data_IF_302738765909
#
_entry.id   IF_302738765909
#
_cell.length_a   1.000
_cell.length_b   1.000
_cell.length_c   1.000
_cell.angle_alpha   90.00
_cell.angle_beta   90.00
_cell.angle_gamma   90.00
#
_symmetry.space_group_name_H-M   'P 1'
#
loop_
_entity.id
_entity.type
_entity.pdbx_description
1 polymer ?
#
# COMPACT_ATOMS: atom_id res chain seq x y z
N UNK A 1 27.22 -18.23 5.10
CA UNK A 1 25.72 -18.03 4.69
C UNK A 1 25.14 -17.89 3.69
N UNK A 2 23.99 -18.45 3.68
CA UNK A 2 23.26 -19.02 2.39
C UNK A 2 22.40 -17.46 1.85
N UNK A 3 22.82 -17.43 1.21
CA UNK A 3 22.36 -16.08 0.02
C UNK A 3 20.57 -16.02 -0.29
N UNK A 4 19.80 -17.34 0.21
CA UNK A 4 18.37 -17.97 -0.28
C UNK A 4 17.97 -17.76 0.77
N UNK A 5 17.74 -17.49 2.09
CA UNK A 5 17.26 -17.83 3.15
C UNK A 5 16.67 -16.26 3.89
N UNK A 6 15.84 -15.81 3.58
CA UNK A 6 15.45 -14.76 4.31
C UNK A 6 14.15 -14.69 5.74
N UNK A 7 15.33 -13.98 6.71
CA UNK A 7 14.80 -13.77 8.25
C UNK A 7 14.05 -13.22 8.54
N UNK A 8 13.41 -12.81 7.58
CA UNK A 8 11.64 -11.52 7.58
C UNK A 8 11.78 -11.93 6.27
N UNK A 9 10.14 -11.76 6.07
CA UNK A 9 9.22 -12.05 4.92
C UNK A 9 9.72 -10.91 3.68
N UNK A 10 9.95 -11.72 2.43
CA UNK A 10 10.72 -10.65 1.47
C UNK A 10 9.06 -9.30 1.47
N UNK A 11 9.28 -8.60 0.38
CA UNK A 11 8.18 -7.50 0.04
C UNK A 11 8.21 -7.95 -1.01
N UNK A 12 7.22 -8.93 -1.70
CA UNK A 12 6.66 -9.13 -3.10
C UNK A 12 5.69 -8.70 -3.26
N UNK A 13 6.01 -8.27 -4.89
CA UNK A 13 5.08 -6.98 -5.49
C UNK A 13 4.47 -7.69 -7.03
N UNK A 14 3.39 -7.63 -7.20
CA UNK A 14 2.74 -7.68 -8.79
C UNK A 14 3.55 -6.96 -9.64
N UNK A 15 3.94 -7.56 -10.93
CA UNK A 15 4.81 -6.52 -11.89
C UNK A 15 3.74 -5.92 -12.46
N UNK A 16 2.48 -6.50 -13.02
CA UNK A 16 1.34 -5.30 -13.77
C UNK A 16 0.99 -4.14 -13.12
N UNK A 17 1.02 -4.59 -11.66
CA UNK A 17 0.10 -3.30 -10.57
C UNK A 17 1.55 -2.50 -10.67
N UNK A 18 3.34 -2.73 -10.33
CA UNK A 18 3.85 -1.78 -10.10
C UNK A 18 4.60 -0.63 -11.67
N UNK A 19 3.93 -2.04 -13.10
CA UNK A 19 4.18 -1.20 -14.10
C UNK A 19 3.23 0.05 -14.36
N UNK A 20 1.54 -0.03 -14.15
CA UNK A 20 0.66 0.17 -14.21
C UNK A 20 0.70 1.58 -13.30
N UNK A 21 1.04 1.38 -11.83
CA UNK A 21 0.74 2.42 -10.38
C UNK A 21 2.39 3.19 -10.54
N UNK A 22 3.22 2.60 -10.56
CA UNK A 22 4.74 3.09 -10.26
C UNK A 22 5.55 2.45 -8.77
N UNK A 23 6.48 1.68 -9.14
CA UNK A 23 7.16 1.11 -8.39
C UNK A 23 7.00 1.13 -6.71
N UNK A 24 6.58 2.87 -7.01
CA UNK A 24 7.24 2.90 -5.44
C UNK A 24 5.89 2.69 -4.73
N UNK A 25 4.57 3.31 -5.31
CA UNK A 25 3.49 3.27 -5.26
C UNK A 25 3.19 1.73 -4.84
N UNK A 26 3.45 0.90 -5.71
CA UNK A 26 3.20 -0.71 -5.55
C UNK A 26 3.49 -1.45 -4.06
N UNK A 27 5.10 -0.93 -3.77
CA UNK A 27 6.02 -1.02 -2.58
C UNK A 27 5.08 -0.66 -1.42
N UNK A 28 4.67 0.75 -1.13
CA UNK A 28 4.47 1.31 -0.29
C UNK A 28 2.54 0.85 -0.20
N UNK A 29 2.37 0.11 -1.15
CA UNK A 29 0.99 -0.54 -0.84
C UNK A 29 0.88 -1.82 -0.18
N UNK A 30 1.57 -2.25 -0.60
CA UNK A 30 2.24 -3.99 -0.37
C UNK A 30 2.81 -3.62 1.40
N UNK A 31 3.75 -3.01 1.63
CA UNK A 31 3.67 -2.49 2.84
C UNK A 31 2.32 -1.70 3.90
N UNK A 32 1.49 -1.38 3.17
CA UNK A 32 0.24 -1.26 3.99
C UNK A 32 -0.97 -2.66 4.29
N UNK A 33 -0.62 -3.47 3.23
CA UNK A 33 -0.98 -4.21 2.95
C UNK A 33 -1.18 -5.14 4.39
N UNK A 34 0.49 -5.26 4.18
CA UNK A 34 1.15 -6.45 5.40
C UNK A 34 0.86 -5.89 6.88
N UNK A 35 0.39 -4.67 7.17
CA UNK A 35 0.32 -4.21 8.35
C UNK A 35 -1.12 -4.26 8.94
N UNK A 36 -2.05 -4.06 7.66
CA UNK A 36 -3.76 -4.47 7.45
C UNK A 36 -3.52 -5.94 8.11
N UNK A 37 -3.15 -6.99 7.16
CA UNK A 37 -3.10 -8.51 8.15
C UNK A 37 -2.69 -8.55 9.38
N UNK A 38 -1.08 -7.69 9.01
CA UNK A 38 -1.11 -8.40 10.81
C UNK A 38 -1.83 -7.98 11.59
N UNK A 39 -2.65 -6.65 11.93
CA UNK A 39 -3.69 -6.41 12.66
C UNK A 39 -4.81 -6.84 12.92
N UNK A 40 -5.08 -7.62 11.59
CA UNK A 40 -6.46 -8.33 11.83
C UNK A 40 -6.47 -9.79 12.53
N UNK A 41 -5.08 -10.50 12.32
CA UNK A 41 -4.49 -11.45 12.69
C UNK A 41 -4.64 -11.29 14.22
N UNK A 42 -4.00 -10.23 14.68
CA UNK A 42 -3.52 -10.03 16.26
C UNK A 42 -5.01 -9.38 16.30
N UNK A 43 -6.13 -9.22 16.31
CA UNK A 43 -7.48 -8.40 16.43
C UNK A 43 -7.48 -6.87 16.76
N UNK A 44 -6.25 -6.64 16.52
CA UNK A 44 -6.34 -5.39 16.27
C UNK A 44 -6.68 -4.46 15.44
N UNK A 45 -6.81 -2.78 15.79
CA UNK A 45 -7.48 -1.88 15.06
C UNK A 45 -8.31 -1.65 13.54
N UNK A 46 -9.17 -2.77 14.25
CA UNK A 46 -10.69 -3.17 13.56
C UNK A 46 -11.23 -1.55 13.88
N UNK A 47 -12.11 -0.90 13.34
CA UNK A 47 -12.66 0.61 12.72
C UNK A 47 -13.33 1.10 11.82
N UNK A 48 -14.94 1.13 12.34
CA UNK A 48 -15.99 0.80 11.21
C UNK A 48 -16.14 -0.44 10.19
N UNK A 49 -16.12 -1.40 10.62
CA UNK A 49 -16.24 -2.43 10.09
C UNK A 49 -14.55 -3.04 9.15
N UNK A 50 -13.45 -2.20 8.85
CA UNK A 50 -12.40 -2.00 8.22
C UNK A 50 -11.39 -2.41 9.06
N UNK A 51 -10.13 -3.07 8.64
CA UNK A 51 -8.68 -3.28 9.56
C UNK A 51 -8.28 -2.13 9.23
N UNK A 52 -7.83 -1.27 10.05
CA UNK A 52 -6.24 -0.15 9.98
C UNK A 52 -5.23 -0.75 10.34
N UNK A 53 -4.18 0.41 9.45
CA UNK A 53 -2.58 0.32 9.59
C UNK A 53 -2.53 2.07 9.95
N UNK A 54 -2.03 2.18 10.94
CA UNK A 54 -1.36 3.83 11.25
C UNK A 54 0.48 4.14 10.92
N UNK A 55 0.63 5.10 10.64
CA UNK A 55 2.02 5.55 10.62
C UNK A 55 2.20 7.03 10.20
N UNK A 56 3.01 7.75 11.02
CA UNK A 56 3.40 8.44 9.95
C UNK A 56 4.99 8.17 8.99
N UNK A 57 5.08 9.58 8.12
CA UNK A 57 5.57 9.54 7.02
C UNK A 57 7.41 8.63 7.35
N UNK A 58 7.72 9.37 8.30
CA UNK A 58 8.93 8.92 9.10
C UNK A 58 8.80 7.58 9.64
N UNK A 59 7.49 6.99 10.17
CA UNK A 59 7.29 5.52 10.42
C UNK A 59 7.65 4.79 9.10
N UNK A 60 7.15 4.94 8.26
CA UNK A 60 6.93 4.23 6.79
C UNK A 60 8.04 4.47 6.18
N UNK A 61 9.00 5.72 6.08
CA UNK A 61 10.55 6.09 5.64
C UNK A 61 11.05 4.91 6.67
N UNK A 62 11.11 4.70 8.00
CA UNK A 62 11.97 3.52 8.85
C UNK A 62 11.77 2.07 8.11
N UNK A 63 10.27 1.36 8.02
CA UNK A 63 10.04 0.24 7.56
C UNK A 63 10.58 0.03 5.95
N UNK A 64 10.53 1.38 5.01
CA UNK A 64 11.16 1.12 3.55
C UNK A 64 12.31 2.34 3.42
N UNK A 65 13.50 1.95 4.28
CA UNK A 65 14.46 2.82 4.72
C UNK A 65 15.06 3.22 2.67
N UNK A 66 14.60 2.46 1.48
CA UNK A 66 15.07 2.30 0.31
C UNK A 66 14.34 3.66 -0.60
N UNK A 67 13.42 3.96 -0.01
CA UNK A 67 12.65 4.60 -0.73
C UNK A 67 12.95 6.32 0.24
N UNK A 68 13.12 7.40 -0.16
CA UNK A 68 13.26 8.30 0.15
C UNK A 68 11.83 8.96 0.71
N UNK A 69 11.87 9.76 1.62
CA UNK A 69 10.72 10.36 2.69
C UNK A 69 9.77 10.70 1.94
N UNK A 70 10.25 11.67 0.79
CA UNK A 70 9.24 12.43 -0.33
C UNK A 70 8.52 10.92 -1.47
N UNK A 71 9.55 9.94 -1.73
CA UNK A 71 8.72 9.28 -2.64
C UNK A 71 7.66 8.42 -1.63
N UNK A 72 8.05 8.42 -0.64
CA UNK A 72 6.64 7.64 0.45
C UNK A 72 5.97 8.60 0.45
N UNK A 73 6.04 9.82 0.72
CA UNK A 73 4.68 10.84 1.20
C UNK A 73 4.11 11.04 -0.48
N UNK A 74 4.31 10.95 -1.39
CA UNK A 74 4.26 11.25 -2.90
C UNK A 74 3.39 9.52 -3.67
N UNK A 75 3.71 8.98 -3.05
CA UNK A 75 3.16 7.09 -3.43
C UNK A 75 1.89 7.21 -2.57
N UNK A 76 2.06 7.79 -1.31
CA UNK A 76 0.74 7.64 -0.32
C UNK A 76 -0.51 8.96 -1.11
N UNK A 77 -0.01 10.00 -1.27
CA UNK A 77 -0.40 10.95 -2.19
C UNK A 77 -1.17 10.21 -3.18
N UNK A 78 -0.72 9.39 -4.53
CA UNK A 78 -0.94 9.65 -5.38
C UNK A 78 -2.14 8.14 -5.37
N UNK A 79 -1.59 7.02 -4.09
CA UNK A 79 -2.78 5.94 -4.14
C UNK A 79 -3.60 6.50 -3.83
N UNK A 80 -4.30 7.40 -2.84
CA UNK A 80 -5.15 8.41 -2.43
C UNK A 80 -6.22 8.62 -3.63
N UNK A 81 -5.35 9.54 -4.24
CA UNK A 81 -5.87 10.35 -5.72
C UNK A 81 -6.66 9.40 -6.80
N UNK A 82 -6.08 7.95 -6.16
CA UNK A 82 -6.75 7.12 -7.29
C UNK A 82 -8.10 5.95 -6.17
N UNK A 83 -8.43 6.76 -4.96
CA UNK A 83 -9.09 5.63 -4.23
C UNK A 83 -8.90 4.49 -4.22
N UNK A 84 -8.08 3.71 -4.35
CA UNK A 84 -7.43 2.72 -3.60
C UNK A 84 -6.45 3.05 -2.17
N UNK A 85 -6.62 3.67 -2.02
CA UNK A 85 -5.59 3.96 -0.32
C UNK A 85 -6.93 5.23 0.08
N UNK A 86 -7.72 4.49 0.98
CA UNK A 86 -8.52 5.39 1.84
C UNK A 86 -7.93 6.01 3.18
N UNK A 87 -8.15 7.15 3.60
CA UNK A 87 -7.51 8.10 4.70
C UNK A 87 -9.07 7.46 6.16
N UNK A 88 -8.49 7.61 7.22
CA UNK A 88 -9.02 7.62 8.72
C UNK A 88 -8.36 8.53 9.48
N UNK A 89 -8.92 9.11 10.69
CA UNK A 89 -8.02 9.43 11.79
C UNK A 89 -8.98 8.77 12.61
N UNK A 90 -8.18 8.41 14.09
CA UNK A 90 -9.17 7.23 14.86
C UNK A 90 -8.08 7.75 16.10
N UNK A 91 -7.26 8.97 15.96
CA UNK A 91 -6.13 9.25 16.98
C UNK A 91 -6.65 9.65 18.33
N UNK A 92 -6.11 9.49 19.64
CA UNK A 92 -7.19 9.42 20.60
C UNK A 92 -6.63 11.36 20.92
N UNK A 93 -5.59 12.16 20.19
CA UNK A 93 -5.22 12.93 20.58
C UNK A 93 -5.59 13.83 19.14
N UNK A 94 -6.11 15.24 19.31
CA UNK A 94 -6.58 16.07 18.35
C UNK A 94 -4.83 17.13 17.87
N UNK A 95 -4.00 16.47 18.65
CA UNK A 95 -2.40 16.91 18.12
C UNK A 95 -1.60 15.59 17.37
N UNK A 96 -2.21 14.72 17.60
CA UNK A 96 -1.85 13.69 16.93
C UNK A 96 -1.57 13.76 15.37
N UNK A 97 -0.97 13.94 14.39
CA UNK A 97 -1.65 14.34 12.87
C UNK A 97 -1.08 12.65 12.29
N UNK A 98 -1.02 11.73 12.68
CA UNK A 98 -0.87 10.30 12.48
C UNK A 98 -1.86 10.37 11.10
N UNK A 99 -1.45 9.54 10.35
CA UNK A 99 -2.94 9.45 9.46
C UNK A 99 -3.03 7.63 9.41
N UNK A 100 -4.42 7.00 9.55
CA UNK A 100 -4.87 5.77 9.48
C UNK A 100 -5.24 5.40 7.97
N UNK A 101 -4.89 4.61 7.51
CA UNK A 101 -4.40 3.51 6.29
C UNK A 101 -5.51 2.53 6.07
N UNK A 102 -6.41 2.33 5.41
CA UNK A 102 -7.01 1.22 4.96
C UNK A 102 -7.14 0.78 3.20
N UNK A 103 -7.19 -0.48 2.74
CA UNK A 103 -7.10 -0.53 0.78
C UNK A 103 -8.40 -0.27 0.66
N UNK A 104 -8.82 -0.09 -0.43
CA UNK A 104 -10.16 0.05 -0.87
C UNK A 104 -9.84 -1.21 -1.89
N UNK A 105 -10.15 -2.16 -1.66
CA UNK A 105 -9.78 -3.47 -2.44
C UNK A 105 -10.61 -3.30 -3.66
N UNK A 106 -12.10 -3.06 -3.47
CA UNK A 106 -12.78 -3.21 -4.79
C UNK A 106 -12.51 -2.10 -5.73
N UNK A 107 -11.52 -0.61 -6.00
CA UNK A 107 -11.33 0.00 -6.31
C UNK A 107 -9.47 -0.08 -6.86
N UNK A 108 -9.55 -1.40 -5.83
CA UNK A 108 -7.78 -1.87 -6.26
C UNK A 108 -8.66 -3.00 -7.62
N UNK A 109 -9.21 -3.70 -7.39
CA UNK A 109 -9.16 -4.53 -8.51
C UNK A 109 -9.94 -4.02 -9.67
N UNK A 110 -11.10 -2.96 -9.81
CA UNK A 110 -11.17 -2.06 -10.55
C UNK A 110 -10.42 -1.18 -11.28
N UNK A 111 -9.34 -0.69 -10.46
CA UNK A 111 -7.69 -0.78 -11.45
C UNK A 111 -7.60 -1.65 -11.99
N UNK A 112 -7.20 -2.86 -11.64
CA UNK A 112 -6.20 -3.89 -12.34
C UNK A 112 -7.13 -4.46 -13.26
N UNK A 113 -8.74 -5.02 -13.86
CA UNK A 113 -9.21 -5.07 -14.70
C UNK A 113 -9.40 -3.94 -15.98
N UNK A 114 -8.99 -2.58 -15.08
CA UNK A 114 -8.44 -1.40 -16.44
C UNK A 114 -7.03 -1.66 -17.31
N UNK A 115 -6.11 -1.80 -16.60
CA UNK A 115 -5.07 -2.35 -16.79
C UNK A 115 -4.90 -3.44 -17.75
N UNK A 116 -5.40 -4.52 -17.15
CA UNK A 116 -5.57 -5.57 -18.10
C UNK A 116 -6.24 -5.46 -19.33
N UNK A 117 -7.18 -4.90 -19.54
CA UNK A 117 -7.91 -4.79 -20.79
C UNK A 117 -7.17 -3.79 -21.52
N UNK A 118 -6.36 -2.70 -20.85
CA UNK A 118 -5.35 -2.24 -21.99
C UNK A 118 -4.78 -2.72 -22.74
N UNK A 119 -3.97 -3.96 -21.69
CA UNK A 119 -2.81 -5.05 -22.42
C UNK A 119 -3.10 -5.37 -23.18
N UNK A 120 -4.22 -5.94 -22.96
CA UNK A 120 -4.60 -7.22 -24.18
C UNK A 120 -5.25 -6.40 -25.30
N UNK A 121 -5.52 -5.25 -25.34
CA UNK A 121 -6.14 -4.24 -26.67
C UNK A 121 -4.74 -4.18 -27.42
N UNK A 122 -3.18 -3.78 -26.79
CA UNK A 122 -2.31 -3.53 -26.76
C UNK A 122 -1.96 -4.44 -27.71
N UNK A 123 -1.56 -5.44 -27.34
CA UNK A 123 -1.38 -6.82 -27.90
C UNK A 123 -2.02 -7.50 -29.08
N UNK A 124 -3.25 -7.44 -28.88
CA UNK A 124 -4.35 -7.98 -30.30
C UNK A 124 -3.95 -6.03 -31.44
N UNK A 125 -3.63 -5.49 -31.38
CA UNK A 125 -3.05 -4.10 -32.14
C UNK A 125 -1.97 -4.33 -33.11
N UNK A 126 -0.91 -5.54 -31.87
CA UNK A 126 0.42 -5.41 -32.87
C UNK A 126 0.21 -6.81 -33.65
#
# INVERSE_FOLDING_TARGET
>A
MSKVLFNRKPITIDIDFATAVGLNEAIVLQQIHYWIVKNKEEGRNLKEGRFWTYNSIEEWHKKIPFLKKDAVRKSLEKLRKLEILLVGNYNKSRVDRTLWYTINYEKLDEFMQVVEAQSIKELISK
#
